data_IF_126196129193
#
_entry.id   IF_126196129193
#
_cell.length_a   1.000
_cell.length_b   1.000
_cell.length_c   1.000
_cell.angle_alpha   90.00
_cell.angle_beta   90.00
_cell.angle_gamma   90.00
#
_symmetry.space_group_name_H-M   'P 1'
#
loop_
_entity.id
_entity.type
_entity.pdbx_description
1 polymer ?
#
# COMPACT_ATOMS: atom_id res chain seq x y z
N UNK A 1 14.35 16.25 -20.33
CA UNK A 1 13.57 17.81 -20.06
C UNK A 1 12.56 17.05 -19.11
N UNK A 2 11.78 16.03 -18.79
CA UNK A 2 10.93 15.58 -18.65
C UNK A 2 10.90 15.01 -16.68
N UNK A 3 12.74 14.95 -16.64
CA UNK A 3 12.76 14.75 -15.33
C UNK A 3 13.27 15.70 -14.43
N UNK A 4 13.64 17.00 -14.53
CA UNK A 4 13.78 18.06 -13.91
C UNK A 4 12.55 18.27 -13.53
N UNK A 5 11.76 18.49 -14.29
CA UNK A 5 10.41 19.73 -14.62
C UNK A 5 9.45 18.22 -13.30
N UNK A 6 9.75 16.96 -13.31
CA UNK A 6 8.54 16.12 -12.61
C UNK A 6 9.74 16.45 -11.28
N UNK A 7 10.79 16.57 -10.91
CA UNK A 7 11.44 16.45 -10.08
C UNK A 7 10.90 17.98 -9.18
N UNK A 8 11.46 18.85 -10.01
CA UNK A 8 10.77 20.27 -9.62
C UNK A 8 9.48 20.23 -9.28
N UNK A 9 8.62 19.89 -9.76
CA UNK A 9 7.18 19.89 -9.10
C UNK A 9 6.81 18.91 -8.02
N UNK A 10 7.17 17.71 -7.90
CA UNK A 10 7.64 17.27 -6.73
C UNK A 10 8.24 18.14 -5.18
N UNK A 11 9.16 18.90 -5.81
CA UNK A 11 10.08 19.48 -4.80
C UNK A 11 9.04 20.72 -4.39
N UNK A 12 7.77 20.84 -4.80
CA UNK A 12 6.91 22.09 -4.68
C UNK A 12 5.87 21.70 -4.08
N UNK A 13 5.89 20.32 -3.59
CA UNK A 13 4.41 19.63 -2.77
C UNK A 13 4.65 20.46 -1.53
N UNK A 14 4.04 20.85 -0.44
CA UNK A 14 3.88 21.19 0.33
C UNK A 14 4.11 19.69 1.55
N UNK A 15 5.04 20.11 2.69
CA UNK A 15 5.31 18.62 3.55
C UNK A 15 6.52 17.79 3.30
N UNK A 16 6.65 17.28 1.55
CA UNK A 16 7.11 16.42 1.48
C UNK A 16 8.30 16.46 1.04
N UNK A 17 9.17 15.36 0.86
CA UNK A 17 10.39 15.81 1.21
C UNK A 17 11.17 14.56 -0.18
N UNK A 18 11.98 15.12 -1.32
CA UNK A 18 12.45 14.39 -2.55
C UNK A 18 13.48 14.58 -2.35
N UNK A 19 14.11 13.56 -2.89
CA UNK A 19 15.81 12.59 -3.08
C UNK A 19 15.28 11.85 -4.20
N UNK A 20 16.74 12.23 -5.02
CA UNK A 20 16.80 11.82 -6.46
C UNK A 20 18.40 10.59 -6.45
N UNK A 21 18.12 9.61 -6.58
CA UNK A 21 19.22 8.70 -6.37
C UNK A 21 19.26 7.43 -7.56
N UNK A 22 20.70 7.44 -8.06
CA UNK A 22 20.29 5.98 -9.43
C UNK A 22 19.57 5.95 -10.22
N UNK A 23 18.81 7.32 -10.82
CA UNK A 23 17.46 7.48 -11.97
C UNK A 23 15.98 7.15 -11.59
N UNK A 24 16.25 6.97 -9.88
CA UNK A 24 14.87 7.52 -9.16
C UNK A 24 14.69 8.14 -8.49
N UNK A 25 13.49 8.77 -8.32
CA UNK A 25 13.23 10.03 -7.25
C UNK A 25 12.50 9.05 -6.39
N UNK A 26 13.03 9.35 -5.10
CA UNK A 26 12.11 9.47 -4.01
C UNK A 26 11.26 10.27 -3.17
N UNK A 27 10.00 9.99 -2.43
CA UNK A 27 9.40 11.43 -2.33
C UNK A 27 8.76 10.44 -1.09
N UNK A 28 9.07 10.81 0.02
CA UNK A 28 9.24 10.53 1.20
C UNK A 28 7.89 11.90 1.66
N UNK A 29 6.99 11.21 2.36
CA UNK A 29 5.51 11.56 2.92
C UNK A 29 5.86 11.68 4.18
N UNK A 30 6.23 12.69 5.58
CA UNK A 30 6.40 12.69 7.00
C UNK A 30 4.62 11.93 7.50
N UNK A 31 3.75 12.68 6.99
CA UNK A 31 2.67 12.56 7.49
C UNK A 31 1.94 11.14 7.37
N UNK A 32 2.17 10.38 6.49
CA UNK A 32 2.03 8.81 6.51
C UNK A 32 3.53 8.05 7.23
N UNK A 33 4.56 8.61 6.95
CA UNK A 33 5.67 8.31 7.68
C UNK A 33 6.27 6.90 6.72
N UNK A 34 5.82 7.34 5.38
CA UNK A 34 6.18 5.76 3.97
C UNK A 34 6.88 6.95 2.76
N UNK A 35 7.34 6.60 1.74
CA UNK A 35 7.74 6.95 0.41
C UNK A 35 7.90 6.26 -0.45
N UNK A 36 7.26 6.65 -1.40
CA UNK A 36 7.25 6.43 -2.65
C UNK A 36 8.37 6.52 -3.61
N UNK A 37 9.03 5.26 -4.19
CA UNK A 37 10.16 5.39 -4.84
C UNK A 37 9.86 5.00 -6.12
N UNK A 38 10.14 5.90 -7.50
CA UNK A 38 9.54 5.39 -8.63
C UNK A 38 11.08 5.80 -9.43
N UNK A 39 11.22 4.55 -10.51
CA UNK A 39 12.35 4.84 -11.57
C UNK A 39 11.79 6.17 -12.80
N UNK A 40 12.60 7.00 -12.82
CA UNK A 40 11.88 8.09 -13.38
C UNK A 40 11.50 7.43 -14.78
N UNK A 41 12.15 6.68 -15.68
CA UNK A 41 11.89 6.49 -16.83
C UNK A 41 11.01 5.42 -16.68
N UNK A 42 10.19 5.23 -15.58
CA UNK A 42 8.51 4.86 -15.36
C UNK A 42 7.50 5.32 -15.59
N UNK A 43 8.23 6.89 -14.96
CA UNK A 43 6.74 7.78 -15.42
C UNK A 43 6.23 8.12 -16.93
N UNK A 44 4.93 7.94 -17.04
CA UNK A 44 4.44 7.98 -18.43
C UNK A 44 4.52 9.78 -18.68
N UNK A 45 4.22 10.38 -17.13
CA UNK A 45 3.54 11.59 -17.58
C UNK A 45 2.99 12.44 -16.10
N UNK A 46 3.03 13.65 -16.14
CA UNK A 46 2.94 14.17 -14.58
C UNK A 46 1.64 15.38 -14.58
N UNK A 47 0.48 15.81 -13.67
CA UNK A 47 -0.08 16.66 -13.98
C UNK A 47 -0.53 17.36 -12.51
N UNK A 48 -0.18 18.61 -12.10
CA UNK A 48 -0.75 19.13 -10.88
C UNK A 48 -1.82 19.71 -10.81
N UNK A 49 -2.53 18.63 -9.69
CA UNK A 49 -3.90 18.62 -9.03
C UNK A 49 -4.43 18.90 -8.18
N UNK A 50 -5.75 19.80 -7.88
CA UNK A 50 -6.05 20.17 -6.69
C UNK A 50 -7.02 18.99 -6.33
N UNK A 51 -6.46 18.37 -5.06
CA UNK A 51 -7.41 17.48 -4.54
C UNK A 51 -9.03 18.10 -3.68
N UNK A 52 -9.58 17.42 -3.61
CA UNK A 52 -10.93 17.94 -2.79
C UNK A 52 -10.95 18.66 -1.62
N UNK A 53 -9.96 18.53 -0.62
CA UNK A 53 -9.74 19.36 0.77
C UNK A 53 -9.14 21.28 -0.15
N UNK A 54 -8.63 21.06 -1.17
CA UNK A 54 -8.39 22.09 -1.80
C UNK A 54 -6.91 22.31 -1.36
N UNK A 55 -5.71 20.96 -1.33
CA UNK A 55 -5.05 21.06 -1.41
C UNK A 55 -4.05 20.88 -2.56
N UNK A 56 -2.51 21.61 -2.60
CA UNK A 56 -1.95 20.82 -4.44
C UNK A 56 -1.58 19.31 -4.46
N UNK A 57 -1.52 18.42 -5.42
CA UNK A 57 -1.11 17.12 -4.78
C UNK A 57 -0.26 17.07 -6.87
N UNK A 58 0.24 16.36 -6.90
CA UNK A 58 0.57 15.69 -8.54
C UNK A 58 0.01 14.40 -8.80
N UNK A 59 -0.59 14.46 -10.04
CA UNK A 59 -1.01 12.94 -10.38
C UNK A 59 0.17 12.72 -11.40
N UNK A 60 0.50 11.21 -11.64
CA UNK A 60 1.29 10.71 -12.07
C UNK A 60 0.95 9.45 -13.05
N UNK A 61 0.90 8.70 -14.25
CA UNK A 61 0.98 7.86 -14.91
C UNK A 61 2.00 7.08 -14.32
N UNK A 62 2.51 5.95 -13.78
CA UNK A 62 3.34 5.19 -13.45
C UNK A 62 3.46 3.99 -14.57
N UNK A 63 4.46 3.60 -15.46
CA UNK A 63 4.31 2.12 -16.11
C UNK A 63 4.92 1.06 -15.31
N UNK A 64 3.80 -0.09 -15.66
CA UNK A 64 4.18 -1.31 -15.18
C UNK A 64 3.62 -2.40 -15.86
N UNK A 65 5.24 -3.10 -16.43
CA UNK A 65 4.77 -3.81 -17.36
C UNK A 65 3.94 -3.15 -18.64
N UNK A 66 2.73 -3.61 -18.90
CA UNK A 66 1.84 -3.48 -20.21
C UNK A 66 0.80 -2.14 -19.59
N UNK A 67 0.78 -1.81 -18.15
CA UNK A 67 -0.16 -1.18 -17.96
C UNK A 67 0.01 0.26 -17.19
N UNK A 68 -0.34 1.12 -17.67
CA UNK A 68 -0.47 2.68 -16.53
C UNK A 68 -1.53 2.50 -15.55
N UNK A 69 -0.51 2.71 -14.07
CA UNK A 69 -1.29 2.82 -13.12
C UNK A 69 -1.08 4.60 -12.45
N UNK A 70 -2.65 4.91 -11.95
CA UNK A 70 -2.47 6.34 -11.31
C UNK A 70 -1.78 6.51 -10.40
N UNK A 71 -1.39 7.23 -9.60
CA UNK A 71 -0.58 7.32 -9.00
C UNK A 71 -0.64 9.19 -8.08
N UNK A 72 -1.26 9.24 -7.05
CA UNK A 72 -1.32 10.73 -6.97
C UNK A 72 -0.49 11.01 -5.31
N UNK A 73 0.53 11.79 -5.49
CA UNK A 73 1.05 12.05 -4.38
C UNK A 73 0.64 13.40 -3.80
N UNK A 74 0.34 13.70 -2.73
CA UNK A 74 -0.40 14.92 -2.28
C UNK A 74 0.30 15.53 -1.02
N UNK A 75 -0.02 16.68 -0.38
CA UNK A 75 0.75 17.16 0.48
C UNK A 75 1.33 16.55 2.28
N UNK A 76 0.29 14.99 2.65
CA UNK A 76 0.03 14.42 3.28
C UNK A 76 -0.12 12.96 3.02
N UNK A 77 -0.72 12.62 1.94
CA UNK A 77 -1.22 11.38 1.26
C UNK A 77 -0.62 10.78 0.27
N UNK A 78 -0.80 9.40 -0.31
CA UNK A 78 -0.42 8.55 -1.29
C UNK A 78 -1.73 8.17 -1.91
N UNK A 79 -1.83 8.83 -2.73
CA UNK A 79 -3.63 7.39 -3.64
C UNK A 79 -3.45 7.11 -5.13
N UNK A 80 -3.84 5.48 -4.62
CA UNK A 80 -3.48 4.86 -6.08
C UNK A 80 -4.44 3.57 -6.01
N UNK A 81 -4.12 2.69 -7.50
CA UNK A 81 -5.18 1.71 -7.77
C UNK A 81 -4.85 0.67 -7.36
N UNK A 82 -5.80 0.00 -6.48
CA UNK A 82 -5.88 -1.60 -5.61
C UNK A 82 -4.93 -2.63 -6.81
N UNK A 83 -4.71 -3.28 -6.48
CA UNK A 83 -4.43 -4.60 -7.48
C UNK A 83 -5.57 -5.37 -7.61
N UNK A 84 -6.07 -5.94 -8.52
CA UNK A 84 -7.54 -6.90 -8.95
C UNK A 84 -7.71 -7.91 -7.95
N UNK A 85 -8.85 -8.46 -7.44
CA UNK A 85 -8.66 -9.76 -6.51
C UNK A 85 -8.78 -10.78 -7.34
N UNK A 86 -8.99 -11.23 -9.04
CA UNK A 86 -8.59 -12.09 -9.30
C UNK A 86 -7.18 -12.01 -10.05
N UNK A 87 -6.26 -11.43 -9.84
CA UNK A 87 -4.79 -11.79 -9.60
C UNK A 87 -4.01 -11.93 -8.45
N UNK A 88 -4.69 -12.13 -7.06
CA UNK A 88 -4.28 -12.63 -6.10
C UNK A 88 -4.73 -14.22 -5.51
N UNK A 89 -5.34 -14.59 -6.58
CA UNK A 89 -5.87 -15.86 -5.66
C UNK A 89 -5.42 -16.82 -7.44
N UNK A 90 -5.13 -18.31 -7.14
CA UNK A 90 -4.33 -19.31 -7.90
C UNK A 90 -6.07 -19.67 -8.97
N UNK A 91 -6.34 -19.57 -10.26
CA UNK A 91 -7.23 -19.71 -11.11
C UNK A 91 -8.28 -20.82 -10.35
N UNK A 92 -9.41 -20.50 -10.44
CA UNK A 92 -10.39 -21.58 -10.07
C UNK A 92 -10.92 -21.03 -8.03
N UNK A 93 -9.77 -20.36 -7.86
CA UNK A 93 -10.59 -20.19 -6.31
C UNK A 93 -11.71 -18.51 -6.31
N UNK A 94 -13.03 -18.84 -5.75
CA UNK A 94 -13.98 -18.52 -5.98
C UNK A 94 -14.14 -17.81 -4.15
N UNK A 95 -13.28 -16.06 -3.94
CA UNK A 95 -14.42 -15.49 -3.13
C UNK A 95 -14.91 -14.23 -3.53
N UNK A 96 -15.90 -14.18 -3.08
CA UNK A 96 -16.93 -13.06 -3.27
C UNK A 96 -16.28 -11.52 -2.77
N UNK A 97 -16.20 -10.61 -3.56
CA UNK A 97 -15.31 -9.48 -3.10
C UNK A 97 -16.78 -8.46 -3.18
N UNK A 98 -16.15 -7.52 -2.14
CA UNK A 98 -16.83 -6.22 -2.38
C UNK A 98 -17.18 -5.02 -3.61
N UNK A 99 -17.35 -4.49 -3.65
CA UNK A 99 -17.41 -3.48 -4.64
C UNK A 99 -16.09 -2.41 -4.32
N UNK A 100 -14.85 -2.45 -4.76
CA UNK A 100 -13.74 -1.87 -4.03
C UNK A 100 -13.26 -0.85 -4.77
N UNK A 101 -13.15 0.20 -4.06
CA UNK A 101 -12.98 1.34 -4.82
C UNK A 101 -11.96 1.62 -5.88
N UNK A 102 -11.74 2.16 -6.78
CA UNK A 102 -11.04 2.95 -7.53
C UNK A 102 -9.78 2.93 -7.53
N UNK A 103 -9.72 4.00 -6.89
CA UNK A 103 -8.42 4.38 -6.29
C UNK A 103 -8.64 4.88 -4.18
N UNK A 104 -7.82 4.48 -3.70
CA UNK A 104 -7.65 4.43 -2.29
C UNK A 104 -6.25 5.22 -1.54
N UNK A 105 -6.54 5.97 -0.82
CA UNK A 105 -5.34 6.63 -0.06
C UNK A 105 -4.78 5.70 0.81
N UNK A 106 -3.38 5.86 0.73
CA UNK A 106 -2.25 5.40 1.95
C UNK A 106 -3.35 5.26 3.35
N UNK A 107 -3.62 6.60 3.56
CA UNK A 107 -3.93 6.88 5.36
C UNK A 107 -5.00 6.10 5.46
N UNK A 108 -5.96 5.48 4.15
CA UNK A 108 -7.41 5.18 4.38
C UNK A 108 -6.99 3.28 4.59
N UNK A 109 -6.15 2.97 3.65
CA UNK A 109 -5.57 1.82 3.59
C UNK A 109 -4.80 1.18 5.45
N UNK A 110 -4.63 1.93 5.28
CA UNK A 110 -3.65 1.71 6.85
C UNK A 110 -4.81 1.97 7.59
N UNK A 111 -5.22 2.79 8.15
CA UNK A 111 -6.75 2.95 8.42
C UNK A 111 -7.46 1.74 9.36
N UNK A 112 -7.85 1.38 7.93
CA UNK A 112 -9.08 0.18 7.71
C UNK A 112 -8.26 -1.21 7.58
N UNK A 113 -7.03 -1.39 7.81
CA UNK A 113 -6.49 -2.53 7.73
C UNK A 113 -6.48 -2.79 9.45
N UNK A 114 -5.93 -2.10 10.27
CA UNK A 114 -5.33 -1.61 11.24
C UNK A 114 -7.00 -1.79 12.35
N UNK A 115 -8.06 -1.53 11.91
CA UNK A 115 -9.55 -1.22 12.48
C UNK A 115 -9.53 -2.74 12.40
N UNK A 116 -9.23 -3.54 10.88
CA UNK A 116 -9.94 -5.27 11.41
C UNK A 116 -8.84 -5.85 12.06
N UNK A 117 -7.92 -5.28 12.59
CA UNK A 117 -6.38 -5.99 13.37
C UNK A 117 -7.04 -5.43 14.65
N UNK A 118 -7.50 -4.48 15.07
CA UNK A 118 -8.10 -4.07 16.32
C UNK A 118 -9.30 -5.18 16.68
N UNK A 119 -10.36 -5.24 15.73
CA UNK A 119 -11.81 -5.80 15.43
C UNK A 119 -11.23 -6.91 16.22
N UNK A 120 -10.47 -8.16 15.83
CA UNK A 120 -10.14 -9.57 15.01
C UNK A 120 -9.90 -9.57 17.16
N UNK A 121 -9.28 -8.73 17.74
CA UNK A 121 -9.43 -9.45 19.17
C UNK A 121 -10.47 -8.62 20.14
N UNK A 122 -11.48 -8.38 20.09
CA UNK A 122 -12.26 -7.87 20.51
C UNK A 122 -12.99 -8.72 21.06
N UNK A 123 -13.20 -8.71 22.80
CA UNK A 123 -14.45 -9.53 22.94
C UNK A 123 -15.51 -9.88 22.85
N UNK A 124 -16.04 -10.88 22.43
CA UNK A 124 -17.51 -11.11 22.05
C UNK A 124 -17.38 -10.20 20.64
N UNK A 125 -16.75 -10.36 19.44
CA UNK A 125 -16.90 -10.11 18.40
C UNK A 125 -17.08 -11.47 17.43
N UNK A 126 -18.23 -10.98 16.39
CA UNK A 126 -18.44 -12.38 15.70
C UNK A 126 -18.48 -11.51 14.36
N UNK A 127 -17.78 -12.64 13.25
CA UNK A 127 -17.76 -11.89 12.05
C UNK A 127 -18.33 -13.20 11.28
N UNK A 128 -18.93 -13.05 10.33
CA UNK A 128 -18.93 -13.69 9.08
C UNK A 128 -17.74 -13.74 8.27
N UNK A 129 -17.72 -15.21 8.11
CA UNK A 129 -15.99 -15.27 7.59
C UNK A 129 -16.02 -15.18 6.44
N UNK A 130 -17.05 -15.51 5.46
CA UNK A 130 -17.18 -14.67 3.97
C UNK A 130 -17.00 -13.64 3.74
N UNK A 131 -17.16 -12.75 4.91
CA UNK A 131 -17.39 -11.23 4.80
C UNK A 131 -15.56 -11.21 5.35
N UNK A 132 -15.10 -11.69 6.51
CA UNK A 132 -13.81 -11.70 6.63
C UNK A 132 -13.26 -12.03 5.91
N UNK A 133 -13.25 -13.05 5.14
CA UNK A 133 -12.02 -13.34 4.22
C UNK A 133 -12.09 -12.42 2.74
N UNK A 134 -13.68 -11.70 2.12
CA UNK A 134 -13.30 -10.91 1.40
C UNK A 134 -13.06 -9.65 1.76
N UNK A 135 -12.90 -9.49 3.12
CA UNK A 135 -12.17 -8.26 3.32
C UNK A 135 -10.27 -7.94 3.49
N UNK A 136 -9.83 -9.19 4.10
CA UNK A 136 -8.66 -9.76 4.20
C UNK A 136 -8.16 -9.81 2.79
N UNK A 137 -8.89 -10.03 1.77
CA UNK A 137 -8.49 -10.48 0.21
C UNK A 137 -8.27 -8.74 -0.19
N UNK A 138 -9.33 -8.37 0.14
CA UNK A 138 -9.48 -6.78 0.00
C UNK A 138 -8.42 -6.05 0.15
N UNK A 139 -8.08 -6.43 1.63
CA UNK A 139 -6.97 -5.40 2.05
C UNK A 139 -5.57 -5.87 1.47
N UNK A 140 -5.10 -7.09 0.40
CA UNK A 140 -4.01 -7.64 0.53
C UNK A 140 -4.18 -7.15 -1.27
N UNK A 141 -5.01 -7.01 -1.77
CA UNK A 141 -5.21 -5.89 -2.89
C UNK A 141 -4.45 -4.60 -2.98
N UNK A 142 -4.70 -3.64 -1.83
CA UNK A 142 -4.99 -2.92 -1.44
C UNK A 142 -2.77 -2.61 -1.38
N UNK A 143 -2.31 -3.54 -0.03
CA UNK A 143 -0.47 -3.50 -0.31
C UNK A 143 -0.26 -4.24 -1.22
N UNK A 144 -1.20 -5.08 -1.97
CA UNK A 144 -0.40 -4.96 -3.96
C UNK A 144 -0.41 -3.88 -4.76
N UNK A 145 -1.31 -3.28 -4.69
CA UNK A 145 -1.49 -1.52 -5.34
C UNK A 145 -0.51 -0.61 -4.79
N UNK A 146 -0.24 -0.55 -3.36
CA UNK A 146 0.44 0.34 -3.26
C UNK A 146 2.47 -0.26 -3.34
N UNK A 147 2.84 -1.28 -3.40
CA UNK A 147 3.99 -2.18 -3.91
C UNK A 147 4.07 -1.92 -5.41
N UNK A 148 3.28 -1.96 -6.34
CA UNK A 148 3.10 -1.96 -8.13
C UNK A 148 3.56 -0.24 -8.22
N UNK A 149 2.75 0.75 -7.01
CA UNK A 149 3.11 2.16 -7.23
C UNK A 149 4.36 2.50 -6.84
N UNK A 150 5.64 1.60 -5.70
CA UNK A 150 6.42 1.74 -5.73
C UNK A 150 6.59 2.45 -3.94
N UNK A 151 5.59 2.05 -3.10
CA UNK A 151 5.42 2.44 -2.12
C UNK A 151 5.72 0.69 -1.40
N UNK A 152 6.36 0.91 0.00
CA UNK A 152 6.68 -0.04 1.00
C UNK A 152 5.45 0.07 1.61
N UNK A 153 4.64 -0.26 2.14
CA UNK A 153 3.89 -0.34 3.33
C UNK A 153 4.14 -1.44 4.45
N UNK A 154 6.01 -1.65 5.03
CA UNK A 154 5.71 -2.79 6.07
C UNK A 154 4.67 -2.84 7.36
N UNK A 155 4.74 -0.92 7.77
CA UNK A 155 3.68 -1.60 9.28
C UNK A 155 2.15 -1.26 8.49
N UNK A 156 1.91 -1.66 7.56
CA UNK A 156 0.09 -1.90 7.28
C UNK A 156 0.33 -3.25 6.80
N UNK A 157 1.46 -4.16 6.54
CA UNK A 157 1.53 -5.32 5.94
C UNK A 157 1.32 -6.38 6.81
N UNK A 158 2.32 -5.87 8.52
CA UNK A 158 2.19 -6.29 9.45
C UNK A 158 0.83 -6.23 10.51
N UNK A 159 0.06 -5.42 10.44
CA UNK A 159 -1.34 -5.37 10.63
C UNK A 159 -1.76 -6.48 9.77
N UNK A 160 -2.00 -6.52 8.79
CA UNK A 160 -2.79 -7.31 7.47
C UNK A 160 -2.19 -8.95 8.34
N UNK A 161 -0.88 -9.23 8.30
CA UNK A 161 -0.26 -10.46 9.26
C UNK A 161 -0.99 -11.04 10.19
N UNK A 162 -0.68 -9.50 11.08
CA UNK A 162 -1.57 -9.98 12.22
C UNK A 162 -2.57 -10.63 12.69
N UNK A 163 -3.48 -10.00 11.24
CA UNK A 163 -5.15 -10.07 11.45
C UNK A 163 -5.18 -11.71 10.41
N UNK A 164 -4.64 -11.88 9.28
CA UNK A 164 -4.63 -12.77 8.91
C UNK A 164 -4.03 -14.48 9.88
N UNK A 165 -3.12 -14.12 10.58
CA UNK A 165 -2.12 -15.24 11.79
C UNK A 165 -3.71 -15.76 12.81
N UNK A 166 -4.90 -15.04 12.77
CA UNK A 166 -5.62 -15.10 14.04
C UNK A 166 -6.43 -15.97 13.14
N UNK A 167 -6.91 -15.33 12.05
CA UNK A 167 -8.31 -15.54 11.72
C UNK A 167 -8.56 -16.57 10.99
N UNK A 168 -7.09 -16.61 9.75
CA UNK A 168 -6.70 -17.20 8.04
C UNK A 168 -7.03 -18.73 8.35
N UNK A 169 -6.97 -19.04 9.27
CA UNK A 169 -7.30 -21.01 8.98
C UNK A 169 -8.39 -21.27 9.18
N UNK A 170 -9.63 -20.61 9.62
CA UNK A 170 -10.93 -20.81 9.50
C UNK A 170 -11.33 -20.30 8.36
N UNK A 171 -10.67 -18.88 7.44
CA UNK A 171 -11.45 -18.33 6.44
C UNK A 171 -11.26 -19.54 5.07
N UNK A 172 -12.44 -19.41 4.14
CA UNK A 172 -12.30 -19.75 2.62
C UNK A 172 -11.55 -18.65 1.70
N UNK A 173 -10.29 -18.47 2.45
CA UNK A 173 -9.49 -17.51 1.72
C UNK A 173 -8.97 -18.73 0.35
N UNK A 174 -8.81 -18.97 -0.52
CA UNK A 174 -8.09 -19.77 -1.95
C UNK A 174 -6.59 -19.41 -1.96
N UNK A 175 -5.95 -20.07 -2.21
CA UNK A 175 -4.77 -19.86 -2.15
C UNK A 175 -4.31 -19.25 -2.98
N UNK A 176 -3.44 -18.53 -2.46
CA UNK A 176 -2.78 -16.84 -3.18
C UNK A 176 -1.98 -17.84 -4.26
N UNK A 177 -1.84 -16.88 -5.49
CA UNK A 177 -0.71 -16.81 -5.85
C UNK A 177 0.92 -16.80 -5.41
N UNK A 178 1.61 -17.02 -6.04
CA UNK A 178 3.49 -16.98 -5.68
C UNK A 178 3.14 -15.16 -6.11
N UNK A 179 3.99 -14.71 -5.06
CA UNK A 179 4.48 -12.98 -5.54
C UNK A 179 5.55 -12.99 -4.56
N UNK A 180 6.84 -12.65 -5.37
CA UNK A 180 7.97 -12.81 -4.66
C UNK A 180 8.22 -11.18 -3.87
N UNK A 181 7.48 -10.16 -4.53
CA UNK A 181 6.97 -8.84 -3.81
C UNK A 181 6.44 -9.05 -2.44
N UNK A 182 5.52 -9.54 -2.67
CA UNK A 182 4.89 -10.09 -1.29
C UNK A 182 6.00 -10.66 0.23
N UNK A 183 6.60 -11.90 -0.88
CA UNK A 183 7.41 -12.74 -0.02
C UNK A 183 8.43 -11.53 0.59
N UNK A 184 8.93 -10.72 -0.38
CA UNK A 184 10.16 -9.75 0.92
C UNK A 184 9.54 -8.80 1.31
N UNK A 185 8.21 -8.44 1.21
CA UNK A 185 7.30 -7.46 2.48
C UNK A 185 6.98 -8.16 3.93
N UNK A 186 6.71 -9.26 3.42
CA UNK A 186 6.73 -10.31 4.50
C UNK A 186 8.13 -10.41 5.44
N UNK A 187 9.20 -11.11 4.49
CA UNK A 187 10.24 -10.63 5.22
C UNK A 187 10.37 -9.00 6.21
N UNK A 188 10.06 -8.40 5.71
CA UNK A 188 10.53 -7.29 5.99
C UNK A 188 9.37 -6.84 7.47
N UNK A 189 8.35 -7.26 7.64
CA UNK A 189 7.73 -7.36 8.47
C UNK A 189 8.28 -8.11 9.64
N UNK A 190 8.73 -9.12 9.42
CA UNK A 190 9.38 -10.53 10.59
C UNK A 190 10.42 -9.58 11.14
N UNK A 191 11.33 -8.60 10.22
CA UNK A 191 12.54 -8.08 10.58
C UNK A 191 12.11 -7.07 11.46
N UNK A 192 11.22 -6.06 11.04
CA UNK A 192 10.33 -4.78 11.65
C UNK A 192 9.78 -4.98 13.09
N UNK A 193 9.52 -6.54 13.49
CA UNK A 193 9.10 -7.25 14.15
C UNK A 193 9.90 -7.77 15.23
N UNK A 194 11.33 -8.21 14.96
CA UNK A 194 12.69 -8.74 15.70
C UNK A 194 13.34 -7.70 16.14
N UNK A 195 13.27 -6.36 15.46
CA UNK A 195 13.44 -5.39 16.15
C UNK A 195 12.92 -4.38 17.36
N UNK A 196 11.58 -4.70 16.91
CA UNK A 196 10.64 -3.97 18.00
C UNK A 196 10.73 -4.71 19.81
N UNK A 197 10.96 -6.16 19.27
CA UNK A 197 11.12 -6.99 20.42
C UNK A 197 12.58 -7.14 20.76
N UNK A 198 13.88 -6.36 20.65
CA UNK A 198 14.29 -6.02 21.54
C UNK A 198 14.61 -4.86 22.89
N UNK A 199 14.87 -5.60 23.73
CA UNK A 199 14.76 -4.75 25.06
C UNK A 199 16.30 -3.74 24.62
N UNK A 200 15.81 -1.88 24.60
CA UNK A 200 17.02 -1.41 24.88
C UNK A 200 18.32 -1.53 25.68
N UNK A 201 18.93 -1.96 25.40
CA UNK A 201 19.73 -1.87 26.46
C UNK A 201 20.57 -0.94 26.85
N UNK A 202 19.96 -0.67 28.24
CA UNK A 202 20.56 1.10 29.27
C UNK A 202 21.65 0.71 29.64
N UNK A 203 22.60 2.01 28.50
CA UNK A 203 24.27 1.53 29.08
C UNK A 203 24.30 2.29 30.74
#
# INVERSE_FOLDING_TARGET
MHSEALVGLLGELPGTEVSVAAGAVTVTIPAIGDAVTLAIRDVLGFEQVIVPTGDPGLELGVRRGHEELPLIITVDDVVFMPAYAADMLVPGAEVRVPATPHLIAYSEMHRDVRALGRAVDAQGAEFDDDILAATLLVHRCFLAGAVRVGLWPVRVAAWWEYTYARVGSRLALGPFRPDPAWDRLMADVTRARASSAQPVHQE
#
